data_IF_985737470497
#
_entry.id   IF_985737470497
#
_cell.length_a   1.000
_cell.length_b   1.000
_cell.length_c   1.000
_cell.angle_alpha   90.00
_cell.angle_beta   90.00
_cell.angle_gamma   90.00
#
_symmetry.space_group_name_H-M   'P 1'
#
loop_
_entity.id
_entity.type
_entity.pdbx_description
1 polymer ?
#
# COMPACT_ATOMS: atom_id res chain seq x y z
N UNK A 1 -24.80 -72.43 -9.12
CA UNK A 1 -24.69 -71.90 -7.97
C UNK A 1 -22.90 -72.00 -7.58
N UNK A 2 -22.07 -70.88 -8.11
CA UNK A 2 -21.93 -69.92 -7.05
C UNK A 2 -21.63 -70.47 -5.56
N UNK A 3 -20.10 -70.30 -5.46
CA UNK A 3 -19.88 -69.23 -4.26
C UNK A 3 -17.94 -69.60 -4.17
N UNK A 4 -17.18 -68.70 -3.74
CA UNK A 4 -15.71 -68.81 -4.18
C UNK A 4 -15.31 -67.89 -5.21
N UNK A 5 -15.34 -66.70 -5.56
CA UNK A 5 -14.81 -65.59 -6.51
C UNK A 5 -14.57 -64.59 -5.16
N UNK A 6 -14.42 -64.22 -3.76
CA UNK A 6 -14.86 -62.78 -3.41
C UNK A 6 -12.92 -62.58 -2.45
N UNK A 7 -11.85 -63.47 -3.16
CA UNK A 7 -10.58 -63.17 -2.34
C UNK A 7 -9.98 -62.77 -3.56
N UNK A 8 -10.17 -61.65 -4.00
CA UNK A 8 -9.13 -61.10 -4.41
C UNK A 8 -9.66 -59.35 -4.74
N UNK A 9 -9.71 -58.83 -3.45
CA UNK A 9 -9.01 -57.46 -3.26
C UNK A 9 -8.23 -57.40 -3.28
N UNK A 10 -7.65 -56.59 -4.56
CA UNK A 10 -5.86 -56.12 -4.19
C UNK A 10 -6.09 -55.09 -3.21
N UNK A 11 -5.16 -55.66 -2.14
CA UNK A 11 -4.60 -54.64 -1.33
C UNK A 11 -4.19 -52.95 -1.87
N UNK A 12 -4.87 -52.84 -2.34
CA UNK A 12 -3.92 -51.03 -2.24
C UNK A 12 -3.34 -50.83 -0.63
N UNK A 13 -2.07 -51.03 -1.09
CA UNK A 13 -1.78 -50.49 0.51
C UNK A 13 -1.71 -49.01 0.31
N UNK A 14 -2.95 -48.57 1.32
CA UNK A 14 -2.73 -47.25 1.58
C UNK A 14 -1.43 -46.86 1.99
N UNK A 15 -0.76 -45.86 1.17
CA UNK A 15 0.20 -45.76 1.10
C UNK A 15 0.11 -44.56 2.58
N UNK A 16 1.32 -44.73 3.97
CA UNK A 16 0.68 -43.81 4.91
C UNK A 16 1.05 -42.51 4.46
N UNK A 17 0.73 -41.45 5.32
CA UNK A 17 0.77 -40.24 5.21
C UNK A 17 2.36 -39.66 5.62
N UNK A 18 2.60 -39.33 4.51
CA UNK A 18 4.49 -39.28 4.22
C UNK A 18 4.54 -38.23 4.95
N UNK A 19 5.33 -37.80 5.96
CA UNK A 19 5.47 -36.13 6.64
C UNK A 19 6.67 -35.74 5.80
N UNK A 20 6.70 -34.76 5.62
CA UNK A 20 7.69 -33.94 4.77
C UNK A 20 8.53 -32.77 5.56
N UNK A 21 9.24 -32.04 6.28
CA UNK A 21 9.81 -30.69 6.36
C UNK A 21 9.78 -30.01 5.09
N UNK A 22 9.24 -28.95 5.16
CA UNK A 22 9.34 -28.07 4.55
C UNK A 22 10.26 -27.11 3.73
N UNK A 23 11.49 -27.43 4.47
CA UNK A 23 12.92 -27.29 3.34
C UNK A 23 13.15 -28.35 2.51
N UNK A 24 12.73 -29.44 3.04
CA UNK A 24 13.15 -30.63 1.94
C UNK A 24 12.03 -30.75 1.18
N UNK A 25 10.84 -30.13 1.05
CA UNK A 25 9.65 -30.53 0.09
C UNK A 25 10.26 -30.04 -1.40
N UNK A 26 11.21 -29.34 -1.60
CA UNK A 26 11.56 -29.07 -3.29
C UNK A 26 12.95 -30.04 -3.75
N UNK A 27 12.98 -30.31 -2.85
CA UNK A 27 14.18 -31.69 -2.95
C UNK A 27 13.53 -32.85 -3.40
N UNK A 28 12.16 -33.07 -2.39
CA UNK A 28 11.32 -34.17 -2.96
C UNK A 28 10.29 -34.00 -3.90
N UNK A 29 9.85 -33.03 -4.42
CA UNK A 29 9.31 -32.64 -5.82
C UNK A 29 9.81 -32.59 -6.86
N UNK A 30 11.66 -31.65 -7.08
CA UNK A 30 12.28 -32.84 -7.64
C UNK A 30 12.99 -33.95 -7.75
N UNK A 31 12.77 -34.70 -7.14
CA UNK A 31 12.85 -36.49 -7.18
C UNK A 31 12.20 -36.96 -7.99
N UNK A 32 10.93 -36.57 -7.67
CA UNK A 32 9.53 -37.09 -8.46
C UNK A 32 9.75 -36.64 -10.06
N UNK A 33 9.94 -35.26 -10.16
CA UNK A 33 10.46 -34.53 -11.17
C UNK A 33 11.05 -35.77 -11.95
N UNK A 34 12.67 -36.21 -11.49
CA UNK A 34 13.43 -36.90 -12.16
C UNK A 34 13.39 -38.17 -12.73
N UNK A 35 12.22 -38.92 -11.42
CA UNK A 35 11.76 -39.92 -12.03
C UNK A 35 10.74 -40.68 -12.85
N UNK A 36 9.98 -39.62 -13.10
CA UNK A 36 8.91 -39.18 -14.00
C UNK A 36 9.46 -39.35 -15.15
N UNK A 37 10.52 -38.05 -15.22
CA UNK A 37 12.00 -37.72 -16.56
C UNK A 37 12.00 -39.31 -17.24
N UNK A 38 13.18 -39.65 -16.32
CA UNK A 38 13.62 -41.02 -16.60
C UNK A 38 12.45 -42.23 -17.00
N UNK A 39 11.54 -42.05 -16.58
CA UNK A 39 10.56 -43.42 -16.75
C UNK A 39 9.95 -43.30 -18.08
N UNK A 40 9.88 -41.57 -18.31
CA UNK A 40 9.19 -41.47 -19.67
C UNK A 40 10.59 -41.56 -20.86
N UNK A 41 11.43 -41.51 -20.71
CA UNK A 41 12.72 -41.14 -21.26
C UNK A 41 12.92 -42.34 -21.40
N UNK A 42 13.14 -43.62 -20.99
CA UNK A 42 12.96 -44.89 -21.17
C UNK A 42 12.00 -45.52 -22.06
N UNK A 43 10.70 -44.92 -22.57
CA UNK A 43 9.42 -45.42 -23.10
C UNK A 43 10.10 -44.47 -24.42
N UNK A 44 10.36 -43.24 -24.60
CA UNK A 44 10.91 -42.78 -25.74
C UNK A 44 12.06 -42.72 -26.41
N UNK A 45 12.94 -43.73 -26.16
CA UNK A 45 14.04 -44.16 -26.97
C UNK A 45 13.33 -45.13 -27.91
N UNK A 46 12.85 -46.22 -27.18
CA UNK A 46 12.00 -47.16 -28.00
C UNK A 46 11.53 -46.37 -29.11
N UNK A 47 10.40 -45.27 -28.70
CA UNK A 47 9.73 -44.48 -30.23
C UNK A 47 10.58 -43.70 -30.75
N UNK A 48 11.42 -43.30 -30.87
CA UNK A 48 12.66 -43.10 -31.50
C UNK A 48 13.01 -43.56 -32.56
N UNK A 49 13.16 -44.88 -32.00
CA UNK A 49 14.16 -45.88 -32.91
C UNK A 49 12.84 -45.91 -33.74
N UNK A 50 11.99 -46.76 -33.25
CA UNK A 50 10.58 -46.75 -33.92
C UNK A 50 10.20 -45.45 -35.33
N UNK A 51 10.35 -44.49 -35.17
CA UNK A 51 10.61 -42.97 -36.18
C UNK A 51 11.11 -43.20 -36.99
N UNK A 52 12.83 -43.59 -36.78
CA UNK A 52 13.68 -43.57 -37.21
C UNK A 52 13.76 -44.41 -38.51
N UNK A 53 12.80 -45.57 -37.73
CA UNK A 53 12.39 -47.14 -38.84
C UNK A 53 11.65 -46.85 -39.89
N UNK A 54 10.63 -46.02 -39.25
CA UNK A 54 9.47 -45.28 -40.09
C UNK A 54 9.66 -44.85 -41.44
N UNK A 55 11.05 -43.74 -41.06
CA UNK A 55 11.40 -42.97 -41.81
C UNK A 55 12.25 -43.61 -42.89
N UNK A 56 12.85 -44.34 -42.52
CA UNK A 56 13.75 -45.31 -43.46
C UNK A 56 12.92 -46.12 -44.84
N UNK A 57 11.52 -46.64 -43.76
CA UNK A 57 10.48 -47.30 -44.63
C UNK A 57 9.95 -47.20 -45.97
N UNK A 58 9.29 -45.42 -45.03
CA UNK A 58 8.79 -44.71 -46.09
C UNK A 58 10.04 -44.60 -47.53
N UNK A 59 11.14 -44.01 -47.06
CA UNK A 59 12.48 -43.88 -47.79
C UNK A 59 12.17 -44.92 -48.69
N UNK A 60 12.55 -46.52 -48.46
CA UNK A 60 12.81 -47.44 -49.45
C UNK A 60 11.11 -47.56 -49.84
N UNK A 61 10.06 -47.23 -49.71
CA UNK A 61 8.66 -47.81 -50.77
C UNK A 61 8.26 -46.39 -51.37
N UNK A 62 8.77 -45.39 -51.21
CA UNK A 62 8.85 -44.06 -51.89
C UNK A 62 10.14 -44.56 -53.42
N UNK A 63 11.81 -44.98 -52.93
CA UNK A 63 12.09 -45.60 -54.27
C UNK A 63 11.53 -46.79 -55.05
N UNK A 64 10.55 -47.73 -54.11
CA UNK A 64 9.82 -48.55 -54.95
C UNK A 64 9.03 -48.07 -55.99
N UNK A 65 8.03 -47.42 -55.30
CA UNK A 65 7.07 -46.21 -55.79
C UNK A 65 7.95 -45.72 -57.09
N UNK A 66 8.64 -45.33 -57.20
CA UNK A 66 9.59 -44.72 -58.50
C UNK A 66 9.97 -45.60 -59.35
N UNK A 67 10.89 -46.59 -58.83
CA UNK A 67 11.41 -47.89 -59.86
C UNK A 67 10.30 -48.65 -60.57
N UNK A 68 8.88 -48.60 -60.01
CA UNK A 68 8.22 -49.40 -60.47
C UNK A 68 7.01 -49.23 -61.60
N UNK A 69 7.27 -49.83 -63.05
CA UNK A 69 6.91 -49.92 -64.01
C UNK A 69 5.03 -50.59 -63.88
N UNK A 70 4.61 -49.71 -65.15
CA UNK A 70 3.38 -50.05 -65.28
C UNK A 70 3.13 -51.69 -65.73
N UNK A 71 2.19 -52.11 -65.23
CA UNK A 71 1.60 -53.52 -65.33
C UNK A 71 0.83 -53.94 -66.63
N UNK A 72 -0.13 -52.55 -67.00
CA UNK A 72 -0.70 -52.06 -68.44
C UNK A 72 0.11 -51.72 -69.07
N UNK A 73 0.63 -51.62 -70.32
CA UNK A 73 1.74 -50.80 -70.75
C UNK A 73 -0.10 -49.88 -71.82
N UNK A 74 -0.60 -50.71 -72.07
CA UNK A 74 -2.13 -50.05 -73.11
C UNK A 74 -2.53 -48.99 -72.56
N UNK A 75 -2.39 -48.53 -71.73
CA UNK A 75 -2.93 -46.84 -71.52
C UNK A 75 -2.75 -45.60 -72.18
N UNK A 76 -3.56 -44.74 -71.92
CA UNK A 76 -3.60 -43.48 -73.03
C UNK A 76 -2.07 -42.48 -72.38
N UNK A 77 -1.59 -42.19 -73.21
CA UNK A 77 -0.78 -41.05 -72.68
C UNK A 77 -0.24 -40.32 -71.69
N UNK A 78 -1.84 -39.27 -72.23
CA UNK A 78 -2.27 -38.30 -71.21
C UNK A 78 -2.22 -39.32 -69.78
N UNK A 79 -2.72 -40.12 -69.32
CA UNK A 79 -3.08 -41.10 -68.37
C UNK A 79 -1.44 -41.44 -67.64
N UNK A 80 -0.33 -41.47 -68.46
CA UNK A 80 0.83 -41.64 -67.99
C UNK A 80 1.56 -40.46 -67.91
N UNK A 81 1.69 -39.76 -67.97
CA UNK A 81 1.74 -37.68 -67.91
C UNK A 81 1.57 -37.67 -65.92
N UNK A 82 -0.42 -37.86 -66.34
CA UNK A 82 -0.90 -37.17 -65.18
C UNK A 82 -0.68 -38.12 -64.07
N UNK A 83 -0.11 -39.83 -64.24
CA UNK A 83 0.36 -40.44 -63.45
C UNK A 83 2.17 -39.98 -62.51
N UNK A 84 2.87 -39.68 -63.89
CA UNK A 84 4.08 -39.47 -63.75
C UNK A 84 4.14 -38.32 -62.73
N UNK A 85 3.68 -36.95 -63.08
CA UNK A 85 3.65 -35.64 -62.33
C UNK A 85 2.93 -35.99 -60.90
N UNK A 86 2.02 -36.22 -60.43
CA UNK A 86 1.21 -37.08 -59.16
C UNK A 86 2.68 -37.83 -58.71
N UNK A 87 3.05 -38.65 -58.95
CA UNK A 87 4.17 -39.71 -58.05
C UNK A 87 5.30 -39.08 -58.14
N UNK A 88 6.00 -37.71 -58.68
CA UNK A 88 6.86 -36.76 -58.34
C UNK A 88 6.33 -35.36 -57.28
N UNK A 89 5.62 -35.19 -57.55
CA UNK A 89 4.97 -34.36 -56.50
C UNK A 89 4.81 -34.94 -54.99
N UNK A 90 4.53 -36.40 -55.37
CA UNK A 90 3.67 -36.84 -53.87
C UNK A 90 5.63 -37.49 -53.27
N UNK A 91 6.00 -38.00 -53.92
CA UNK A 91 7.57 -38.41 -53.65
C UNK A 91 8.21 -37.18 -53.09
N UNK A 92 8.43 -35.58 -53.65
CA UNK A 92 8.96 -34.94 -53.07
C UNK A 92 8.34 -34.28 -51.75
N UNK A 93 6.96 -33.72 -52.03
CA UNK A 93 6.23 -33.55 -50.98
C UNK A 93 6.16 -34.34 -49.20
N UNK A 94 6.34 -35.84 -49.75
CA UNK A 94 6.45 -36.90 -48.50
C UNK A 94 8.11 -37.01 -48.05
N UNK A 95 9.37 -36.64 -48.81
CA UNK A 95 10.29 -36.33 -48.91
C UNK A 95 10.88 -35.47 -47.42
N UNK A 96 10.07 -34.08 -47.78
CA UNK A 96 9.97 -32.69 -47.59
C UNK A 96 9.25 -33.15 -45.81
N UNK A 97 8.61 -33.42 -45.71
CA UNK A 97 7.65 -33.83 -44.62
C UNK A 97 8.64 -34.69 -43.25
N UNK A 98 9.00 -36.11 -44.30
CA UNK A 98 9.80 -37.09 -43.88
C UNK A 98 11.36 -36.55 -42.88
N UNK A 99 11.68 -35.25 -43.75
CA UNK A 99 12.90 -34.82 -43.20
C UNK A 99 12.67 -33.82 -41.90
N UNK A 100 11.67 -33.03 -41.86
CA UNK A 100 11.11 -32.12 -40.76
C UNK A 100 10.44 -32.85 -39.40
N UNK A 101 10.65 -34.50 -39.55
CA UNK A 101 10.24 -35.40 -38.34
C UNK A 101 11.66 -35.17 -37.95
N UNK A 102 12.27 -34.77 -36.69
CA UNK A 102 13.09 -34.32 -35.70
C UNK A 102 12.85 -34.36 -34.58
N UNK A 103 12.66 -35.70 -33.97
CA UNK A 103 12.11 -35.95 -32.36
C UNK A 103 13.58 -35.07 -31.78
N UNK A 104 13.16 -34.23 -30.70
CA UNK A 104 14.09 -33.36 -29.89
C UNK A 104 14.46 -34.83 -28.54
N UNK A 105 15.94 -34.04 -28.53
CA UNK A 105 16.56 -34.99 -27.18
C UNK A 105 16.25 -34.42 -26.18
N UNK A 106 15.84 -33.38 -26.09
CA UNK A 106 15.55 -32.18 -24.91
C UNK A 106 13.90 -32.32 -24.44
N UNK A 107 13.21 -33.03 -23.09
CA UNK A 107 11.75 -33.27 -22.81
C UNK A 107 10.92 -32.26 -22.59
N UNK A 108 11.36 -31.52 -22.32
CA UNK A 108 10.84 -30.26 -22.16
C UNK A 108 10.06 -29.14 -24.14
N UNK A 109 11.38 -29.72 -25.23
CA UNK A 109 11.00 -29.26 -26.52
C UNK A 109 9.33 -30.35 -26.89
N UNK A 110 9.36 -31.99 -26.67
CA UNK A 110 8.37 -32.64 -26.83
C UNK A 110 6.91 -32.28 -27.39
N UNK A 111 6.74 -31.20 -26.29
CA UNK A 111 5.05 -30.93 -26.14
C UNK A 111 5.11 -29.54 -27.70
N UNK A 112 6.13 -29.42 -27.71
CA UNK A 112 6.09 -28.46 -29.35
C UNK A 112 6.54 -29.47 -30.71
N UNK A 113 7.14 -30.05 -30.21
CA UNK A 113 7.12 -31.01 -31.71
C UNK A 113 6.12 -31.80 -31.59
N UNK A 114 5.69 -32.54 -30.87
CA UNK A 114 4.11 -33.05 -31.34
C UNK A 114 2.82 -32.25 -31.57
N UNK A 115 2.83 -31.26 -31.27
CA UNK A 115 1.89 -30.23 -32.10
C UNK A 115 2.58 -29.88 -33.47
N UNK A 116 3.81 -29.40 -33.51
CA UNK A 116 4.26 -29.30 -34.77
C UNK A 116 4.11 -29.93 -36.11
N UNK A 117 4.55 -31.16 -35.91
CA UNK A 117 4.47 -32.27 -36.30
C UNK A 117 3.01 -32.76 -37.00
N UNK A 118 1.84 -32.54 -36.01
CA UNK A 118 0.49 -32.39 -36.58
C UNK A 118 0.11 -31.39 -37.23
N UNK A 119 0.22 -30.15 -37.32
CA UNK A 119 0.36 -29.42 -38.56
C UNK A 119 0.94 -29.28 -39.41
N UNK A 120 2.20 -30.21 -39.97
CA UNK A 120 2.94 -30.58 -40.72
C UNK A 120 2.29 -31.70 -41.29
N UNK A 121 1.62 -32.60 -40.73
CA UNK A 121 0.68 -33.65 -41.36
C UNK A 121 -0.53 -33.15 -41.93
N UNK A 122 -1.03 -32.60 -41.53
CA UNK A 122 -2.40 -32.19 -41.84
C UNK A 122 -2.67 -31.02 -43.30
N UNK A 123 -1.21 -30.49 -43.15
CA UNK A 123 -0.77 -29.87 -44.46
C UNK A 123 -0.16 -30.55 -45.77
N UNK A 124 0.13 -31.73 -45.12
CA UNK A 124 0.91 -32.58 -46.20
C UNK A 124 -0.64 -33.48 -46.94
N UNK A 125 -1.45 -33.79 -45.88
CA UNK A 125 -2.99 -34.80 -45.96
C UNK A 125 -3.42 -33.71 -47.51
N UNK A 126 -3.62 -32.55 -46.47
CA UNK A 126 -4.55 -31.67 -47.74
C UNK A 126 -4.07 -31.74 -49.01
N UNK A 127 -2.66 -31.25 -49.43
CA UNK A 127 -1.97 -31.09 -50.16
C UNK A 127 -1.44 -32.21 -50.88
N UNK A 128 -1.45 -33.63 -50.74
CA UNK A 128 -1.04 -34.94 -51.12
C UNK A 128 -2.31 -35.90 -51.88
N UNK A 129 -3.46 -35.42 -50.97
CA UNK A 129 -4.52 -36.31 -50.83
C UNK A 129 -5.04 -36.82 -52.67
N UNK A 130 -4.63 -35.65 -53.53
CA UNK A 130 -5.37 -36.06 -54.83
C UNK A 130 -4.35 -37.20 -55.60
N UNK A 131 -2.70 -36.70 -55.33
CA UNK A 131 -1.77 -37.52 -55.58
C UNK A 131 -1.95 -38.87 -55.30
N UNK A 132 -2.38 -39.12 -53.96
CA UNK A 132 -2.22 -40.26 -53.66
C UNK A 132 -3.42 -40.89 -54.26
N UNK A 133 -4.70 -40.44 -54.23
CA UNK A 133 -5.39 -41.33 -54.92
C UNK A 133 -5.42 -41.62 -56.67
N UNK A 134 -4.40 -40.91 -57.27
CA UNK A 134 -3.98 -41.14 -58.54
C UNK A 134 -3.08 -42.24 -58.33
N UNK A 135 -2.44 -42.04 -57.29
CA UNK A 135 -1.21 -43.03 -57.41
C UNK A 135 -1.65 -44.33 -57.27
N UNK A 136 -2.63 -44.36 -55.97
CA UNK A 136 -3.06 -46.01 -55.61
C UNK A 136 -3.77 -46.46 -57.04
N UNK A 137 -4.73 -45.88 -57.89
CA UNK A 137 -5.23 -46.62 -58.82
C UNK A 137 -3.66 -47.17 -59.76
N UNK A 138 -3.00 -46.79 -59.68
CA UNK A 138 -1.51 -47.22 -60.53
C UNK A 138 -0.91 -48.21 -59.88
N UNK A 139 -0.73 -47.90 -58.34
CA UNK A 139 0.77 -48.66 -57.82
C UNK A 139 -0.03 -48.56 -56.07
N UNK A 140 -1.42 -49.58 -56.54
CA UNK A 140 -1.98 -49.72 -55.17
C UNK A 140 -1.46 -50.18 -53.86
N UNK A 141 -0.16 -51.30 -54.38
CA UNK A 141 0.39 -51.69 -52.90
C UNK A 141 1.77 -50.83 -52.57
N UNK A 142 1.87 -50.05 -53.46
CA UNK A 142 3.23 -49.04 -53.03
C UNK A 142 2.59 -48.12 -52.32
N UNK A 143 1.48 -47.38 -52.76
CA UNK A 143 1.25 -46.69 -52.15
C UNK A 143 0.54 -46.59 -51.14
N UNK A 144 -0.30 -48.06 -50.71
CA UNK A 144 -0.36 -48.26 -49.23
C UNK A 144 0.79 -48.52 -48.11
N UNK A 145 1.32 -48.94 -48.70
CA UNK A 145 2.51 -49.34 -47.83
C UNK A 145 2.98 -47.89 -47.49
N UNK A 146 3.28 -46.63 -48.22
CA UNK A 146 3.53 -45.57 -47.45
C UNK A 146 2.57 -45.33 -46.72
N UNK A 147 1.33 -44.77 -47.09
CA UNK A 147 0.33 -44.74 -46.03
C UNK A 147 0.31 -45.01 -45.13
N UNK A 148 1.06 -46.88 -44.63
CA UNK A 148 1.17 -47.21 -43.48
C UNK A 148 1.83 -46.65 -43.28
N UNK A 149 3.29 -46.62 -43.29
CA UNK A 149 4.54 -46.06 -42.53
C UNK A 149 3.93 -44.35 -42.11
N UNK A 150 2.78 -43.73 -42.87
CA UNK A 150 3.06 -42.24 -42.19
C UNK A 150 2.09 -42.54 -41.24
N UNK A 151 0.51 -43.74 -40.81
CA UNK A 151 -0.38 -44.02 -39.27
C UNK A 151 0.30 -44.36 -39.05
N UNK A 152 2.05 -45.16 -38.69
CA UNK A 152 2.11 -45.84 -38.04
C UNK A 152 3.02 -44.34 -37.12
N UNK A 153 4.03 -43.72 -38.26
CA UNK A 153 4.61 -42.48 -37.57
C UNK A 153 3.55 -41.38 -37.09
N UNK A 154 2.46 -41.56 -37.38
CA UNK A 154 1.41 -40.14 -36.44
C UNK A 154 1.17 -40.94 -35.07
N UNK A 155 0.93 -42.52 -35.23
CA UNK A 155 0.82 -43.19 -34.21
C UNK A 155 1.83 -42.91 -33.11
N UNK A 156 3.17 -43.59 -33.52
CA UNK A 156 4.49 -43.04 -32.39
C UNK A 156 4.79 -41.83 -32.20
N UNK A 157 4.08 -40.44 -32.91
CA UNK A 157 4.07 -38.76 -32.31
C UNK A 157 3.20 -38.89 -31.41
N UNK A 158 2.23 -39.48 -31.16
CA UNK A 158 1.06 -39.62 -30.32
C UNK A 158 1.16 -40.39 -29.27
N UNK A 159 1.89 -41.41 -29.22
CA UNK A 159 2.73 -42.09 -27.88
C UNK A 159 3.83 -41.03 -27.34
N UNK A 160 4.38 -40.47 -28.49
CA UNK A 160 5.33 -38.80 -27.53
C UNK A 160 3.97 -38.40 -26.66
N UNK A 161 3.47 -37.86 -27.37
CA UNK A 161 2.76 -37.19 -26.38
C UNK A 161 1.86 -37.77 -24.88
N UNK A 162 1.44 -39.08 -25.42
CA UNK A 162 0.63 -39.59 -24.05
C UNK A 162 2.20 -40.21 -22.84
N UNK A 163 3.24 -40.26 -23.76
CA UNK A 163 4.53 -40.38 -22.66
C UNK A 163 4.53 -38.86 -21.80
N UNK A 164 4.10 -38.09 -22.52
CA UNK A 164 4.81 -36.92 -21.75
C UNK A 164 3.52 -36.50 -20.88
N UNK A 165 2.50 -36.21 -21.07
CA UNK A 165 0.95 -36.17 -20.74
C UNK A 165 1.36 -37.47 -18.79
N UNK A 166 1.63 -38.60 -19.13
CA UNK A 166 1.39 -39.67 -18.65
C UNK A 166 2.48 -39.91 -16.94
N UNK A 167 3.79 -38.72 -17.88
CA UNK A 167 4.76 -38.47 -16.79
C UNK A 167 4.13 -37.48 -15.51
N UNK A 168 3.33 -36.64 -16.05
CA UNK A 168 2.67 -35.57 -15.15
C UNK A 168 3.58 -34.61 -14.64
N UNK A 169 5.16 -33.82 -15.57
CA UNK A 169 5.47 -33.56 -15.68
C UNK A 169 5.36 -31.95 -15.62
N UNK A 170 4.36 -31.40 -15.90
CA UNK A 170 3.87 -29.77 -16.20
C UNK A 170 3.12 -29.94 -14.62
N UNK A 171 2.51 -31.02 -14.02
CA UNK A 171 2.03 -31.19 -12.80
C UNK A 171 3.28 -30.90 -11.90
N UNK A 172 3.96 -31.55 -11.57
CA UNK A 172 5.60 -31.28 -11.12
C UNK A 172 6.13 -29.82 -10.83
N UNK A 173 6.29 -29.70 -12.31
CA UNK A 173 6.86 -27.94 -12.81
C UNK A 173 5.92 -27.08 -11.58
N UNK A 174 4.41 -27.06 -11.98
CA UNK A 174 3.65 -25.82 -11.56
C UNK A 174 3.90 -26.13 -9.70
N UNK A 175 4.01 -27.69 -8.90
CA UNK A 175 3.54 -27.53 -7.77
C UNK A 175 5.38 -26.88 -7.05
N UNK A 176 6.49 -27.27 -7.72
CA UNK A 176 8.05 -26.89 -7.78
C UNK A 176 7.86 -25.06 -8.13
N UNK A 177 7.10 -24.51 -8.84
CA UNK A 177 6.43 -22.88 -8.49
C UNK A 177 5.83 -22.45 -7.98
N UNK A 178 4.97 -23.31 -7.21
CA UNK A 178 3.89 -22.75 -5.96
C UNK A 178 4.89 -23.10 -5.10
N UNK A 179 5.75 -24.05 -4.54
CA UNK A 179 7.11 -24.27 -3.59
C UNK A 179 7.60 -23.07 -3.30
N UNK A 180 8.09 -22.63 -4.30
CA UNK A 180 9.23 -20.91 -4.95
C UNK A 180 8.27 -20.34 -4.56
N UNK A 181 6.97 -20.02 -4.61
CA UNK A 181 5.93 -18.85 -3.96
C UNK A 181 5.94 -18.35 -2.53
N UNK A 182 5.85 -20.33 -2.45
CA UNK A 182 5.99 -20.16 -0.28
C UNK A 182 7.51 -19.79 0.12
N UNK A 183 7.89 -20.55 -0.33
CA UNK A 183 9.17 -20.14 0.36
C UNK A 183 9.76 -18.64 -0.09
N UNK A 184 9.44 -18.01 -1.34
CA UNK A 184 9.42 -16.43 -0.87
C UNK A 184 8.58 -15.88 0.23
N UNK A 185 7.89 -16.30 0.18
CA UNK A 185 6.68 -15.59 1.35
C UNK A 185 7.59 -15.65 2.78
N UNK A 186 7.82 -17.44 2.79
CA UNK A 186 8.83 -17.65 4.39
C UNK A 186 10.23 -16.48 4.67
N UNK A 187 10.55 -15.96 3.36
CA UNK A 187 11.91 -15.13 3.27
C UNK A 187 11.50 -13.73 3.56
N UNK A 188 10.24 -13.80 3.32
CA UNK A 188 9.87 -12.02 3.16
C UNK A 188 8.92 -11.57 4.53
N UNK A 189 8.72 -12.99 4.87
CA UNK A 189 8.37 -12.90 6.81
C UNK A 189 9.52 -12.98 7.49
N UNK A 190 10.93 -13.68 7.39
CA UNK A 190 11.83 -13.45 8.67
C UNK A 190 12.42 -11.79 8.34
N UNK A 191 12.78 -11.48 6.86
CA UNK A 191 13.08 -9.76 6.43
C UNK A 191 12.18 -9.20 7.37
N UNK A 192 10.46 -9.42 7.53
CA UNK A 192 9.74 -8.59 8.32
C UNK A 192 10.28 -8.55 10.00
N UNK A 193 10.17 -9.86 10.07
CA UNK A 193 10.43 -10.19 11.91
C UNK A 193 11.78 -9.24 12.22
N UNK A 194 13.06 -9.54 11.14
CA UNK A 194 14.02 -8.61 11.47
C UNK A 194 13.70 -7.13 11.70
N UNK A 195 13.10 -6.62 11.11
CA UNK A 195 12.75 -5.23 10.87
C UNK A 195 11.92 -4.65 11.60
N UNK A 196 11.04 -5.69 12.07
CA UNK A 196 9.66 -5.52 13.17
C UNK A 196 10.93 -5.37 15.18
N UNK A 197 12.05 -6.19 14.59
CA UNK A 197 12.90 -6.62 15.93
C UNK A 197 13.37 -4.56 16.15
N UNK A 198 14.47 -4.46 14.59
CA UNK A 198 14.62 -2.86 14.50
C UNK A 198 14.09 -1.98 14.94
N UNK A 199 13.22 -1.53 14.31
CA UNK A 199 11.62 -0.52 14.50
C UNK A 199 11.24 -0.71 15.90
N UNK A 200 10.73 -1.51 16.65
CA UNK A 200 10.70 -1.96 18.20
C UNK A 200 11.76 -1.45 18.93
N UNK A 201 13.35 -1.51 18.98
CA UNK A 201 13.89 -1.00 19.47
C UNK A 201 14.58 0.78 19.44
N UNK A 202 14.44 1.27 18.11
CA UNK A 202 14.14 2.30 17.61
C UNK A 202 13.13 2.57 18.91
N UNK A 203 11.66 2.32 18.59
CA UNK A 203 10.45 3.24 19.10
C UNK A 203 10.83 3.47 20.91
N UNK A 204 11.50 2.22 21.68
CA UNK A 204 12.00 1.44 23.00
C UNK A 204 12.66 2.80 22.96
N UNK A 205 13.85 3.35 22.26
CA UNK A 205 15.14 4.46 22.66
C UNK A 205 14.17 5.66 22.67
N UNK A 206 13.21 5.83 21.78
CA UNK A 206 12.58 7.49 21.36
C UNK A 206 11.54 7.23 23.20
N UNK A 207 10.89 6.40 23.32
CA UNK A 207 9.99 6.56 24.47
C UNK A 207 10.87 6.73 25.65
N UNK A 208 12.29 6.12 25.90
CA UNK A 208 13.17 6.54 27.23
C UNK A 208 13.30 8.07 27.08
N UNK A 209 13.29 8.28 25.49
CA UNK A 209 14.18 9.87 25.38
C UNK A 209 13.08 10.56 25.92
N UNK A 210 11.41 10.58 25.96
CA UNK A 210 10.05 11.22 25.93
C UNK A 210 10.56 10.69 27.63
N UNK A 211 10.51 10.13 28.25
CA UNK A 211 10.90 9.96 29.41
C UNK A 211 11.46 10.81 30.38
N UNK A 212 12.93 10.38 29.82
CA UNK A 212 14.11 11.45 30.01
C UNK A 212 13.83 13.43 29.91
N UNK A 213 13.39 13.74 28.88
CA UNK A 213 12.70 15.12 28.45
C UNK A 213 11.41 15.64 29.74
N UNK A 214 10.34 14.48 29.98
CA UNK A 214 9.57 14.85 31.02
C UNK A 214 10.08 14.65 32.41
N UNK A 215 11.31 13.96 32.55
CA UNK A 215 11.86 14.05 34.09
C UNK A 215 12.65 15.20 34.25
N UNK A 216 13.06 15.94 33.03
CA UNK A 216 13.90 17.36 33.02
C UNK A 216 13.14 18.32 32.95
N UNK A 217 12.10 18.52 32.16
CA UNK A 217 10.79 19.46 32.47
C UNK A 217 10.19 19.27 34.33
N UNK A 218 9.89 18.55 34.41
CA UNK A 218 9.33 18.39 35.91
C UNK A 218 10.79 19.09 36.98
N UNK A 219 11.91 18.49 36.45
CA UNK A 219 13.12 19.27 37.47
C UNK A 219 13.20 20.62 37.63
N UNK A 220 13.09 21.28 36.38
CA UNK A 220 12.97 22.96 35.91
C UNK A 220 11.68 23.68 36.27
N UNK A 221 10.51 22.68 36.20
CA UNK A 221 9.27 23.48 36.74
C UNK A 221 9.90 23.75 38.55
N UNK A 222 10.24 22.71 39.07
CA UNK A 222 10.71 22.58 40.85
C UNK A 222 11.67 23.28 40.52
N UNK A 223 12.47 23.94 39.98
CA UNK A 223 14.03 24.90 40.17
C UNK A 223 13.10 26.00 40.94
N UNK A 224 14.01 26.93 41.58
CA UNK A 224 13.98 28.30 42.01
C UNK A 224 13.80 29.17 40.82
N UNK A 225 14.33 29.00 39.57
CA UNK A 225 14.14 30.21 38.59
C UNK A 225 12.81 30.15 38.02
N UNK A 226 12.12 28.50 37.70
CA UNK A 226 11.07 28.75 36.95
C UNK A 226 10.04 29.03 38.25
N UNK A 227 9.75 28.78 39.08
CA UNK A 227 9.06 29.31 40.48
C UNK A 227 9.16 30.82 40.34
N UNK A 228 10.04 31.46 40.48
CA UNK A 228 9.99 32.90 40.08
C UNK A 228 9.69 32.96 38.64
N UNK A 229 9.70 32.58 37.56
CA UNK A 229 9.47 33.13 35.94
C UNK A 229 7.26 33.23 36.62
N UNK A 230 7.07 31.46 37.29
CA UNK A 230 5.96 31.53 37.82
C UNK A 230 5.15 32.98 38.42
N UNK A 231 5.76 32.72 39.50
CA UNK A 231 5.70 34.25 39.88
C UNK A 231 5.48 35.08 39.37
N UNK A 232 5.88 35.46 38.56
CA UNK A 232 5.76 36.58 37.48
C UNK A 232 4.70 36.77 36.45
N UNK A 233 4.33 35.55 36.32
CA UNK A 233 3.31 35.33 35.70
C UNK A 233 1.85 35.77 36.68
N UNK A 234 1.75 35.79 37.63
CA UNK A 234 0.55 35.68 38.54
C UNK A 234 0.81 37.07 39.09
N UNK A 235 2.15 37.81 39.39
CA UNK A 235 2.22 39.11 39.39
C UNK A 235 1.40 39.95 37.96
N UNK A 236 1.72 39.57 36.92
CA UNK A 236 1.25 39.98 35.76
C UNK A 236 -0.37 40.05 35.84
N UNK A 237 -0.64 38.50 36.28
CA UNK A 237 -2.04 38.49 36.14
C UNK A 237 -2.74 39.13 37.49
N UNK A 238 -2.77 39.63 38.64
CA UNK A 238 -3.14 40.92 38.99
C UNK A 238 -2.40 42.14 39.26
N UNK A 239 -1.83 42.76 38.32
CA UNK A 239 -1.56 43.71 37.69
C UNK A 239 -2.42 44.17 36.61
N UNK A 240 -3.25 42.98 36.00
CA UNK A 240 -4.21 43.23 34.53
C UNK A 240 -5.30 43.15 35.20
N UNK A 241 -5.26 42.66 36.48
CA UNK A 241 -7.19 42.33 37.32
C UNK A 241 -6.97 43.77 37.91
N UNK A 242 -6.54 44.58 38.45
CA UNK A 242 -6.49 45.80 39.24
C UNK A 242 -6.68 47.52 37.78
N UNK A 243 -5.88 47.19 37.09
CA UNK A 243 -5.69 47.99 35.64
C UNK A 243 -7.28 47.81 35.41
N UNK A 244 -7.72 46.45 34.97
CA UNK A 244 -8.78 46.58 34.39
C UNK A 244 -10.13 47.01 35.85
N UNK A 245 -9.49 46.89 36.86
CA UNK A 245 -10.76 47.54 38.09
C UNK A 245 -10.84 48.82 37.93
N UNK A 246 -9.63 49.36 37.86
CA UNK A 246 -9.09 50.94 37.75
C UNK A 246 -10.09 51.56 36.59
N UNK A 247 -10.06 50.86 35.24
CA UNK A 247 -10.99 51.43 34.01
C UNK A 247 -12.23 51.31 33.91
N UNK A 248 -12.83 50.18 35.02
CA UNK A 248 -14.67 50.29 35.37
C UNK A 248 -14.74 50.90 36.41
N UNK A 249 -13.96 51.32 37.00
CA UNK A 249 -14.38 52.51 38.33
C UNK A 249 -14.46 54.14 37.49
N UNK A 250 -13.97 54.15 36.19
CA UNK A 250 -13.55 55.46 35.84
C UNK A 250 -15.21 55.18 34.92
N UNK A 251 -15.08 54.28 34.11
CA UNK A 251 -16.07 54.04 33.61
C UNK A 251 -17.64 53.97 33.91
N UNK A 252 -17.80 53.28 35.62
CA UNK A 252 -19.18 53.50 36.24
C UNK A 252 -19.26 55.48 36.01
N UNK A 253 -18.13 55.93 36.51
CA UNK A 253 -18.44 57.40 36.66
C UNK A 253 -18.99 58.54 35.75
N UNK A 254 -18.33 58.19 34.30
CA UNK A 254 -18.82 58.60 33.02
C UNK A 254 -20.08 57.94 32.58
N UNK A 255 -20.51 56.74 33.18
CA UNK A 255 -22.24 56.32 32.95
C UNK A 255 -22.82 56.65 33.72
N UNK A 256 -22.89 57.44 34.79
CA UNK A 256 -23.26 58.08 35.54
C UNK A 256 -23.82 59.54 34.91
N UNK A 257 -22.66 60.21 34.56
CA UNK A 257 -22.94 61.43 33.67
C UNK A 257 -23.02 61.83 32.65
N UNK A 258 -23.07 60.48 31.99
CA UNK A 258 -22.93 60.49 30.17
C UNK A 258 -24.42 61.41 29.72
N UNK A 259 -25.75 61.19 30.87
CA UNK A 259 -26.76 61.66 30.43
C UNK A 259 -26.67 63.37 30.17
N UNK A 260 -26.03 64.00 31.60
CA UNK A 260 -25.59 65.69 31.48
C UNK A 260 -24.47 66.13 30.63
N UNK A 261 -23.61 64.68 30.23
CA UNK A 261 -22.76 65.18 29.35
C UNK A 261 -23.24 65.34 27.54
N UNK A 262 -24.10 64.46 27.61
CA UNK A 262 -25.02 64.52 25.98
C UNK A 262 -25.78 65.83 25.77
N UNK A 263 -26.33 66.46 27.55
CA UNK A 263 -27.24 67.65 26.99
C UNK A 263 -25.87 69.09 26.94
N UNK A 264 -25.10 68.73 27.58
CA UNK A 264 -23.93 69.53 27.84
C UNK A 264 -23.39 70.12 26.19
N UNK A 265 -23.30 69.30 25.72
CA UNK A 265 -22.91 69.13 24.17
C UNK A 265 -23.48 69.61 23.24
N UNK A 266 -24.93 69.19 23.61
CA UNK A 266 -26.17 69.82 22.59
C UNK A 266 -26.01 71.64 22.78
N UNK A 267 -25.85 72.21 24.56
CA UNK A 267 -25.94 73.39 24.90
C UNK A 267 -24.67 74.37 24.32
N UNK A 268 -23.55 74.09 24.45
CA UNK A 268 -22.38 74.39 23.88
C UNK A 268 -21.89 74.39 22.28
N UNK A 269 -23.01 74.04 21.31
CA UNK A 269 -22.68 74.13 19.76
C UNK A 269 -21.81 73.09 19.90
N UNK A 270 -21.87 71.99 19.76
CA UNK A 270 -20.94 70.83 19.82
C UNK A 270 -19.42 70.68 20.08
N UNK A 271 -19.02 71.12 21.64
CA UNK A 271 -17.58 70.77 22.13
C UNK A 271 -17.17 69.76 21.29
N UNK A 272 -15.92 69.71 20.86
CA UNK A 272 -15.21 68.38 20.64
C UNK A 272 -14.69 67.64 21.38
N UNK A 273 -14.03 68.39 22.43
CA UNK A 273 -13.87 68.40 23.58
C UNK A 273 -14.64 66.81 24.07
N UNK A 274 -15.96 67.62 25.03
CA UNK A 274 -17.00 66.70 25.26
C UNK A 274 -17.43 65.65 24.04
N UNK A 275 -17.32 65.57 23.14
CA UNK A 275 -17.63 64.43 21.98
C UNK A 275 -16.81 63.47 22.28
N UNK A 276 -15.53 63.75 22.38
CA UNK A 276 -14.01 63.02 22.33
C UNK A 276 -14.40 61.81 23.61
N UNK A 277 -15.11 62.80 24.94
CA UNK A 277 -15.55 62.06 26.20
C UNK A 277 -16.67 61.09 26.33
N UNK A 278 -17.24 61.48 25.24
CA UNK A 278 -19.07 60.63 25.07
C UNK A 278 -18.64 59.50 24.07
N UNK A 279 -17.66 59.22 23.74
CA UNK A 279 -16.89 58.48 22.17
C UNK A 279 -15.96 57.38 22.89
N UNK A 280 -14.99 57.92 23.65
CA UNK A 280 -14.54 57.02 24.09
C UNK A 280 -13.62 57.84 25.25
N UNK A 281 -13.86 58.08 26.39
CA UNK A 281 -13.94 58.69 27.46
C UNK A 281 -12.17 58.80 28.26
N UNK A 282 -12.03 57.06 28.16
CA UNK A 282 -10.44 56.60 28.74
C UNK A 282 -9.29 57.47 27.38
N UNK A 283 -9.72 57.41 26.30
CA UNK A 283 -8.65 57.36 25.33
C UNK A 283 -8.99 59.27 25.34
N UNK A 284 -9.99 60.21 25.58
CA UNK A 284 -10.52 61.18 25.69
C UNK A 284 -9.09 61.54 26.27
N UNK A 285 -9.51 60.95 27.89
CA UNK A 285 -8.96 61.61 29.54
C UNK A 285 -7.25 61.53 29.04
N UNK A 286 -6.58 60.20 28.71
CA UNK A 286 -5.54 60.50 28.09
C UNK A 286 -5.11 61.11 27.18
N UNK A 287 -5.43 62.15 26.37
CA UNK A 287 -5.39 62.92 25.41
C UNK A 287 -5.52 64.38 25.93
N UNK A 288 -6.20 64.23 27.10
CA UNK A 288 -6.43 66.00 27.55
C UNK A 288 -5.15 66.35 28.78
N UNK A 289 -4.35 66.65 28.13
CA UNK A 289 -2.87 67.11 29.01
C UNK A 289 -3.41 68.08 29.78
N UNK A 290 -4.26 69.54 29.99
CA UNK A 290 -4.47 70.10 30.34
C UNK A 290 -5.57 69.76 31.61
N UNK A 291 -6.55 68.14 31.40
CA UNK A 291 -7.59 67.78 32.36
C UNK A 291 -8.37 69.39 32.29
N UNK A 292 -9.14 69.49 31.15
CA UNK A 292 -10.04 70.36 30.74
C UNK A 292 -11.70 70.17 30.98
N UNK A 293 -11.59 68.37 30.99
CA UNK A 293 -12.81 67.26 31.17
C UNK A 293 -13.17 68.49 33.14
N UNK A 294 -12.04 68.46 33.65
CA UNK A 294 -12.95 68.91 35.26
C UNK A 294 -13.53 70.66 35.09
N UNK A 295 -13.09 71.28 34.30
CA UNK A 295 -13.96 72.48 33.93
C UNK A 295 -15.21 72.23 33.44
N UNK A 296 -15.34 71.08 32.46
CA UNK A 296 -16.38 71.03 31.61
C UNK A 296 -17.81 70.08 32.64
N UNK A 297 -17.24 69.52 33.90
CA UNK A 297 -17.90 68.90 34.52
C UNK A 297 -18.38 70.14 35.58
N UNK A 298 -17.53 71.28 36.09
CA UNK A 298 -17.96 71.87 37.08
C UNK A 298 -18.97 72.80 36.28
N UNK A 299 -19.06 73.11 34.93
CA UNK A 299 -19.85 73.80 34.21
C UNK A 299 -21.19 73.03 34.45
N UNK A 300 -20.86 71.79 33.88
CA UNK A 300 -21.92 70.96 34.12
C UNK A 300 -22.96 70.97 35.37
N UNK A 301 -22.43 70.73 36.23
CA UNK A 301 -22.66 71.14 37.98
C UNK A 301 -23.46 72.15 38.16
N UNK A 302 -23.08 73.60 37.86
CA UNK A 302 -23.71 74.80 37.81
C UNK A 302 -24.73 74.85 36.80
N UNK A 303 -24.57 74.55 35.57
CA UNK A 303 -25.69 74.71 35.01
C UNK A 303 -27.04 74.29 35.47
N UNK A 304 -26.64 72.75 35.68
CA UNK A 304 -27.73 71.77 36.77
C UNK A 304 -28.26 72.26 38.01
N UNK A 305 -27.42 73.42 38.65
CA UNK A 305 -27.83 73.73 39.92
C UNK A 305 -28.61 74.94 39.46
N UNK A 306 -28.55 75.72 38.75
CA UNK A 306 -28.70 76.99 38.35
C UNK A 306 -29.92 76.83 37.26
N UNK A 307 -30.65 75.71 37.10
CA UNK A 307 -31.57 75.60 36.06
C UNK A 307 -31.39 75.25 34.92
N UNK A 308 -30.48 75.67 34.47
CA UNK A 308 -30.15 76.06 32.75
C UNK A 308 -29.89 74.54 32.13
N UNK A 309 -29.48 73.45 32.56
CA UNK A 309 -29.63 71.87 32.42
C UNK A 309 -30.99 71.26 33.27
N UNK A 310 -31.86 70.90 32.69
CA UNK A 310 -32.97 70.21 32.87
C UNK A 310 -32.38 68.84 33.19
N UNK A 311 -32.78 68.25 34.72
CA UNK A 311 -32.59 66.75 34.60
C UNK A 311 -34.21 66.09 35.73
N UNK A 312 -34.12 65.28 35.55
CA UNK A 312 -35.43 64.57 36.55
C UNK A 312 -35.19 64.22 37.40
N UNK A 313 -35.72 64.14 38.55
CA UNK A 313 -35.95 63.88 40.07
C UNK A 313 -34.24 63.27 40.89
N UNK A 314 -34.72 62.52 41.58
CA UNK A 314 -33.34 61.53 42.30
C UNK A 314 -32.48 61.20 41.38
N UNK A 315 -32.79 61.31 39.81
CA UNK A 315 -31.29 61.34 38.97
C UNK A 315 -30.26 62.34 38.96
N UNK A 316 -31.33 63.86 38.86
CA UNK A 316 -30.39 65.04 39.11
C UNK A 316 -28.98 64.61 40.32
N UNK A 317 -29.64 64.73 41.83
CA UNK A 317 -28.79 64.37 43.00
C UNK A 317 -27.75 63.23 42.43
N UNK A 318 -28.06 62.20 41.89
CA UNK A 318 -26.81 61.54 41.71
C UNK A 318 -25.94 61.67 40.81
N UNK A 319 -26.51 62.15 39.52
CA UNK A 319 -25.43 62.95 38.43
C UNK A 319 -24.36 64.29 39.34
N UNK A 320 -24.91 64.89 40.30
CA UNK A 320 -24.65 66.43 40.58
C UNK A 320 -23.39 65.56 41.76
N UNK A 321 -23.81 64.72 42.47
CA UNK A 321 -22.98 64.16 43.62
C UNK A 321 -21.48 63.38 42.74
N UNK A 322 -21.84 62.63 41.70
CA UNK A 322 -21.00 61.94 40.81
C UNK A 322 -20.24 63.16 40.13
N UNK A 323 -20.35 64.24 39.54
CA UNK A 323 -20.09 65.60 38.99
C UNK A 323 -18.41 65.97 40.17
N UNK A 324 -19.67 66.13 41.21
CA UNK A 324 -18.54 66.53 42.85
C UNK A 324 -17.74 66.01 42.65
N UNK A 325 -16.90 64.58 42.58
CA UNK A 325 -16.27 64.12 42.92
C UNK A 325 -15.25 64.05 41.55
N UNK A 326 -15.60 64.29 40.78
CA UNK A 326 -14.95 64.52 39.37
C UNK A 326 -13.89 65.64 38.71
N UNK A 327 -13.30 66.05 39.80
CA UNK A 327 -12.58 67.06 39.92
C UNK A 327 -11.31 67.08 39.53
N UNK A 328 -10.33 67.80 39.07
CA UNK A 328 -9.00 67.40 38.96
C UNK A 328 -8.11 66.90 39.61
N UNK A 329 -8.51 67.11 40.97
CA UNK A 329 -7.02 65.80 41.54
C UNK A 329 -7.85 64.77 41.40
N UNK A 330 -9.15 63.59 41.21
CA UNK A 330 -9.82 62.50 40.80
C UNK A 330 -8.99 62.22 39.59
N UNK A 331 -9.04 63.52 38.47
CA UNK A 331 -8.30 62.51 37.36
C UNK A 331 -7.25 63.06 37.29
N UNK A 332 -6.37 63.78 38.19
CA UNK A 332 -4.52 63.65 38.33
C UNK A 332 -4.61 62.19 38.82
N UNK A 333 -5.06 61.98 39.97
CA UNK A 333 -4.97 60.46 40.52
C UNK A 333 -5.66 59.75 40.33
N UNK A 334 -6.26 59.41 39.26
CA UNK A 334 -6.76 57.76 38.08
C UNK A 334 -5.29 57.71 36.85
N UNK A 335 -5.05 58.77 36.05
CA UNK A 335 -4.09 58.69 35.68
C UNK A 335 -2.34 58.23 36.34
N UNK A 336 -2.16 59.26 37.03
CA UNK A 336 -1.25 58.86 38.24
C UNK A 336 -1.16 56.80 38.27
N UNK A 337 -2.17 56.68 39.13
CA UNK A 337 -2.29 55.15 39.18
C UNK A 337 -2.44 54.25 37.64
N UNK A 338 -3.00 54.88 36.78
CA UNK A 338 -2.96 54.19 35.33
C UNK A 338 -1.74 54.10 34.48
N UNK A 339 -1.00 55.40 34.87
CA UNK A 339 0.21 55.07 34.02
C UNK A 339 1.26 54.57 35.11
N UNK A 340 1.67 54.40 36.11
CA UNK A 340 2.28 53.54 37.33
C UNK A 340 2.06 51.79 36.91
N UNK A 341 0.40 51.48 37.28
CA UNK A 341 -0.01 50.02 36.51
C UNK A 341 0.39 49.65 35.25
N UNK A 342 0.58 50.87 34.25
CA UNK A 342 0.95 50.17 33.03
C UNK A 342 1.96 50.06 32.65
N UNK A 343 3.11 51.17 33.14
CA UNK A 343 4.55 51.11 33.25
C UNK A 343 5.14 49.64 34.08
N UNK A 344 4.74 49.38 35.24
CA UNK A 344 4.77 47.81 36.22
C UNK A 344 4.88 46.83 35.09
N UNK A 345 3.49 47.17 34.65
CA UNK A 345 3.19 46.14 33.54
C UNK A 345 4.15 45.50 32.19
N UNK A 346 4.23 47.13 31.52
CA UNK A 346 5.62 47.03 30.48
C UNK A 346 7.20 46.26 30.98
N UNK A 347 7.49 46.90 32.50
CA UNK A 347 8.57 46.09 32.77
C UNK A 347 8.13 44.93 33.59
N UNK A 348 7.16 44.44 34.04
CA UNK A 348 7.17 42.77 34.18
C UNK A 348 7.53 41.64 32.58
N UNK A 349 6.77 42.34 31.67
CA UNK A 349 6.60 41.88 30.38
C UNK A 349 7.73 41.30 29.67
N UNK A 350 8.82 42.76 30.25
CA UNK A 350 10.12 42.90 29.41
C UNK A 350 10.84 41.14 30.50
N UNK A 351 10.60 41.35 31.64
CA UNK A 351 11.58 40.20 32.46
C UNK A 351 10.91 39.28 32.50
N UNK A 352 9.55 38.79 32.02
CA UNK A 352 8.90 37.58 32.13
C UNK A 352 9.27 36.88 30.21
N UNK A 353 9.49 37.74 29.15
CA UNK A 353 10.49 38.01 27.73
C UNK A 353 11.72 37.53 28.38
N UNK A 354 12.52 37.64 28.71
CA UNK A 354 13.79 38.14 28.87
C UNK A 354 14.19 36.52 29.96
N UNK A 355 13.23 35.79 30.93
CA UNK A 355 13.40 34.72 31.64
C UNK A 355 13.92 33.48 30.91
N UNK A 356 15.19 33.20 31.32
CA UNK A 356 16.45 31.70 30.75
C UNK A 356 15.19 30.85 31.01
N UNK A 357 14.60 30.87 32.20
CA UNK A 357 13.78 29.59 32.70
C UNK A 357 12.85 28.91 31.85
N UNK A 358 11.92 30.53 31.15
CA UNK A 358 10.66 30.53 30.23
C UNK A 358 11.34 29.98 28.96
N UNK A 359 12.51 30.46 28.27
CA UNK A 359 13.09 29.88 27.14
C UNK A 359 13.28 28.49 27.51
N UNK A 360 14.62 28.13 28.04
CA UNK A 360 14.33 26.79 28.58
C UNK A 360 13.30 25.82 28.62
N UNK A 361 12.18 26.19 29.30
CA UNK A 361 11.09 25.76 29.29
C UNK A 361 10.33 24.97 27.93
N UNK A 362 10.14 26.41 27.25
CA UNK A 362 9.82 26.16 25.49
C UNK A 362 10.21 25.12 24.87
N UNK A 363 12.15 25.27 25.14
CA UNK A 363 13.03 24.88 24.13
C UNK A 363 12.28 22.88 24.77
N UNK A 364 12.83 22.77 25.89
CA UNK A 364 12.04 21.37 26.33
C UNK A 364 10.58 20.82 26.30
N UNK A 365 9.66 21.98 26.02
CA UNK A 365 8.37 21.45 25.62
C UNK A 365 8.40 21.17 23.88
N UNK A 366 9.11 21.99 23.42
CA UNK A 366 9.39 22.06 21.79
C UNK A 366 9.74 20.60 21.24
N UNK A 367 11.09 20.24 21.63
CA UNK A 367 11.85 18.81 21.86
C UNK A 367 11.17 18.08 22.42
N UNK A 368 9.83 17.98 23.67
CA UNK A 368 8.95 16.99 23.33
C UNK A 368 8.00 16.41 22.52
N UNK A 369 7.21 17.61 22.19
CA UNK A 369 6.33 17.58 21.13
C UNK A 369 7.27 16.56 19.74
N UNK A 370 8.02 17.39 19.54
CA UNK A 370 9.12 16.59 18.51
C UNK A 370 9.04 14.97 18.60
N UNK A 371 9.61 14.53 19.91
CA UNK A 371 9.81 13.12 20.41
C UNK A 371 8.95 12.42 19.99
N UNK A 372 7.70 12.75 21.21
CA UNK A 372 5.90 12.17 20.76
C UNK A 372 5.71 11.95 19.34
N UNK A 373 6.10 12.40 18.61
CA UNK A 373 5.30 12.85 17.19
C UNK A 373 6.32 11.68 16.84
N UNK A 374 7.86 11.56 16.93
CA UNK A 374 8.28 10.35 16.22
C UNK A 374 7.95 9.40 16.86
N UNK A 375 7.42 9.45 18.32
CA UNK A 375 7.41 7.93 18.87
C UNK A 375 5.82 7.36 18.27
N UNK A 376 4.84 8.64 17.74
CA UNK A 376 3.60 8.17 17.24
C UNK A 376 4.06 7.49 15.71
N UNK A 377 4.82 8.07 14.92
CA UNK A 377 5.41 7.75 13.83
C UNK A 377 5.91 6.39 13.34
N UNK A 378 6.75 6.36 14.63
CA UNK A 378 7.41 4.79 14.85
C UNK A 378 6.58 3.80 15.22
N UNK A 379 5.51 4.31 16.06
CA UNK A 379 4.59 3.12 16.50
C UNK A 379 3.93 2.30 15.63
N UNK A 380 3.36 3.25 14.49
CA UNK A 380 2.29 3.10 13.27
C UNK A 380 3.45 2.92 12.55
N UNK A 381 4.66 2.78 12.02
CA UNK A 381 5.55 1.56 11.17
C UNK A 381 5.66 0.54 11.88
N UNK A 382 5.55 0.50 13.41
CA UNK A 382 5.93 -0.83 13.81
C UNK A 382 4.56 -1.66 13.43
N UNK A 383 3.26 -1.37 13.60
CA UNK A 383 2.42 -1.67 13.30
C UNK A 383 1.70 -1.97 11.94
N UNK A 384 2.32 -1.04 10.80
CA UNK A 384 1.80 -1.98 9.70
C UNK A 384 2.66 -2.89 9.38
N UNK A 385 3.96 -3.12 9.79
CA UNK A 385 5.02 -4.17 9.37
C UNK A 385 4.13 -5.63 10.31
N UNK A 386 4.28 -5.50 11.37
CA UNK A 386 3.66 -6.40 12.21
C UNK A 386 1.95 -6.77 11.68
N UNK A 387 1.66 -6.17 11.05
CA UNK A 387 0.16 -6.27 10.01
C UNK A 387 1.04 -7.21 8.76
N UNK A 388 1.62 -6.66 7.93
CA UNK A 388 2.04 -7.13 6.77
C UNK A 388 2.80 -9.01 7.08
N UNK A 389 3.44 -9.05 8.23
CA UNK A 389 4.20 -10.10 8.58
C UNK A 389 3.12 -11.32 9.01
N UNK A 390 1.36 -10.68 9.93
CA UNK A 390 0.41 -11.57 10.00
C UNK A 390 -0.11 -11.61 9.01
N UNK A 391 0.13 -11.20 7.91
CA UNK A 391 -1.03 -11.62 6.87
C UNK A 391 -0.33 -12.64 6.16
N UNK A 392 1.03 -13.13 6.87
CA UNK A 392 1.77 -14.47 5.73
C UNK A 392 1.74 -15.55 6.74
N UNK A 393 0.82 -16.08 6.63
CA UNK A 393 0.15 -17.78 7.27
C UNK A 393 0.46 -18.50 6.44
N UNK A 394 1.68 -19.32 6.74
CA UNK A 394 2.55 -19.94 6.82
C UNK A 394 2.03 -22.16 6.36
N UNK A 395 1.38 -21.56 7.62
CA UNK A 395 0.24 -22.96 7.79
C UNK A 395 -0.94 -23.13 6.74
N UNK A 396 -1.27 -21.78 6.52
CA UNK A 396 -2.24 -22.28 5.21
C UNK A 396 -1.44 -22.08 4.15
N UNK A 397 -0.76 -21.50 3.69
CA UNK A 397 0.24 -21.74 2.40
C UNK A 397 1.06 -23.50 2.10
N UNK A 398 1.43 -24.04 3.52
CA UNK A 398 1.61 -25.03 3.82
C UNK A 398 0.40 -25.83 3.34
N UNK A 399 -0.51 -26.05 4.00
CA UNK A 399 -1.96 -26.87 3.43
C UNK A 399 -2.19 -26.90 1.83
N UNK A 400 -2.19 -25.24 1.32
CA UNK A 400 -2.36 -25.53 0.41
C UNK A 400 -1.26 -26.15 -0.89
N UNK A 401 -0.17 -26.31 -0.15
CA UNK A 401 0.22 -27.11 -1.12
C UNK A 401 0.76 -28.47 -0.54
N UNK A 402 -0.39 -28.82 0.11
CA UNK A 402 -0.58 -30.35 0.49
C UNK A 402 -1.33 -30.86 -0.04
N UNK A 403 -2.88 -30.17 -0.54
CA UNK A 403 -3.73 -30.20 -1.39
C UNK A 403 -3.16 -30.19 -3.15
N UNK A 404 -2.72 -29.42 -2.84
CA UNK A 404 -2.42 -29.13 -4.60
C UNK A 404 -1.25 -30.47 -4.85
N UNK A 405 -0.49 -31.22 -3.80
CA UNK A 405 0.41 -32.67 -4.13
C UNK A 405 -0.70 -33.63 -4.19
N UNK A 406 -2.01 -33.47 -3.28
CA UNK A 406 -2.46 -34.50 -3.52
C UNK A 406 -3.58 -34.55 -4.89
N UNK A 407 -4.22 -33.21 -5.40
CA UNK A 407 -4.48 -33.26 -6.36
C UNK A 407 -4.07 -33.45 -7.72
N UNK A 408 -2.94 -33.37 -7.87
CA UNK A 408 -1.84 -33.00 -9.03
C UNK A 408 -1.19 -34.52 -9.17
N UNK A 409 -0.65 -34.82 -8.04
CA UNK A 409 0.18 -36.38 -7.97
C UNK A 409 -0.23 -37.60 -7.09
N UNK A 410 -1.80 -36.98 -6.68
CA UNK A 410 -2.32 -38.40 -5.68
C UNK A 410 -1.64 -38.88 -4.49
N UNK A 411 -0.77 -38.15 -3.94
CA UNK A 411 -0.41 -38.70 -2.87
C UNK A 411 -0.45 -38.01 -1.58
N UNK A 412 -0.61 -38.72 -0.05
CA UNK A 412 -1.03 -37.85 1.06
C UNK A 412 0.04 -37.60 1.53
N UNK A 413 0.30 -36.32 1.71
CA UNK A 413 1.76 -35.52 2.54
C UNK A 413 1.19 -35.00 3.50
N UNK A 414 2.08 -34.53 4.54
CA UNK A 414 1.86 -33.56 5.47
C UNK A 414 3.08 -32.70 5.58
N UNK A 415 3.29 -31.71 5.69
CA UNK A 415 3.96 -30.45 5.45
C UNK A 415 4.06 -30.17 7.12
N UNK A 416 5.69 -30.29 7.95
CA UNK A 416 5.71 -29.80 8.78
C UNK A 416 6.41 -28.73 8.71
N UNK A 417 6.33 -27.64 9.75
CA UNK A 417 6.88 -26.58 10.07
C UNK A 417 7.75 -26.64 10.87
N UNK A 418 9.10 -26.79 10.80
CA UNK A 418 10.40 -26.20 12.12
C UNK A 418 10.47 -24.82 12.40
#
# INVERSE_FOLDING_TARGET
MRIFSFLKRSSEKKEGVKEIELGQLGEWIGSLGGQAFETANQKLIGIKKDITEEKRGISENLQKLMDTELKNQSIPERAKQIRESNRITYVQKLLNLVQEVSVPEEFDELAGFCSSFDAALASFSSSTVKNYYVLKQFFENEASAIAANLKNMERLVKSIQEAVEDAGIDKINELMDSFKGVQQKIKLKQELNEKIGMVGEELKQENRGVVEWQKRLRGLEQSQAYKEFAGLLDKKQLLVQELEGLKKQIFHSFSVINAALKKYERMTLQDKLVRGYLEDFLSALLGDKQLKIAEIVDKIAASIGNGELELKGKKKDKILQELHKLDKAYFEAFLGRYHELNKRLGSLKSEIENSDAAKEAEQIKSLLRQIVYRVEETSKRLQQKKTEESGIDVEKLSKNLEIGIKNKLGRDVKIISQ
#
